data_IF_575184794085
#
_entry.id   IF_575184794085
#
_cell.length_a   1.000
_cell.length_b   1.000
_cell.length_c   1.000
_cell.angle_alpha   90.00
_cell.angle_beta   90.00
_cell.angle_gamma   90.00
#
_symmetry.space_group_name_H-M   'P 1'
#
loop_
_entity.id
_entity.type
_entity.pdbx_description
1 polymer ?
#
# COMPACT_ATOMS: atom_id res chain seq x y z
N UNK A 1 -21.92 -23.09 -5.46
CA UNK A 1 -22.58 -22.11 -6.48
C UNK A 1 -21.96 -21.27 -6.48
N UNK A 2 -21.48 -20.10 -7.59
CA UNK A 2 -20.69 -18.67 -7.80
C UNK A 2 -21.25 -17.79 -7.03
N UNK A 3 -22.09 -17.52 -5.98
CA UNK A 3 -22.54 -17.01 -5.25
C UNK A 3 -22.20 -16.81 -3.72
N UNK A 4 -21.37 -18.47 -3.78
CA UNK A 4 -20.97 -18.24 -2.16
C UNK A 4 -19.90 -17.94 -2.13
N UNK A 5 -18.52 -17.22 -3.17
CA UNK A 5 -17.49 -16.87 -3.32
C UNK A 5 -17.30 -15.54 -3.05
N UNK A 6 -18.55 -14.65 -3.83
CA UNK A 6 -18.58 -13.41 -3.56
C UNK A 6 -19.15 -12.87 -2.37
N UNK A 7 -19.37 -13.64 -1.30
CA UNK A 7 -19.93 -13.69 0.12
C UNK A 7 -18.32 -12.38 0.92
N UNK A 8 -17.69 -13.22 0.87
CA UNK A 8 -16.08 -12.31 0.93
C UNK A 8 -15.61 -10.98 0.39
N UNK A 9 -16.54 -10.19 -0.36
CA UNK A 9 -16.53 -8.69 -0.74
C UNK A 9 -16.01 -8.06 0.68
N UNK A 10 -14.96 -7.85 0.93
CA UNK A 10 -14.72 -7.41 1.63
C UNK A 10 -15.25 -6.00 1.84
N UNK A 11 -16.23 -5.41 2.97
CA UNK A 11 -16.73 -4.68 2.85
C UNK A 11 -15.83 -2.68 2.56
N UNK A 12 -16.25 -2.59 1.39
CA UNK A 12 -15.52 -0.83 0.56
C UNK A 12 -15.63 -0.03 1.64
N UNK A 13 -14.38 -0.14 1.82
CA UNK A 13 -13.83 0.75 2.70
C UNK A 13 -13.30 2.20 1.92
N UNK A 14 -13.60 3.74 2.09
CA UNK A 14 -12.89 4.93 1.46
C UNK A 14 -12.05 5.51 2.52
N UNK A 15 -10.99 6.12 2.02
CA UNK A 15 -10.29 7.10 2.16
C UNK A 15 -11.07 8.26 1.63
N UNK A 16 -11.14 9.58 2.60
CA UNK A 16 -11.53 10.91 1.74
C UNK A 16 -10.54 11.62 2.25
N UNK A 17 -10.29 12.20 0.92
CA UNK A 17 -9.56 13.55 0.96
C UNK A 17 -10.37 14.78 1.83
N UNK A 18 -9.84 14.70 2.66
CA UNK A 18 -10.29 16.38 2.87
C UNK A 18 -10.36 17.87 2.33
N UNK A 19 -9.45 17.44 1.52
CA UNK A 19 -9.56 19.02 1.18
C UNK A 19 -10.30 19.12 -0.32
N UNK A 20 -10.05 17.58 -1.17
CA UNK A 20 -10.66 17.70 -2.18
C UNK A 20 -12.29 16.54 -2.10
N UNK A 21 -12.56 16.34 -0.90
CA UNK A 21 -13.61 15.15 -1.16
C UNK A 21 -13.67 14.25 -1.73
N UNK A 22 -12.44 13.67 -2.35
CA UNK A 22 -12.39 12.57 -3.11
C UNK A 22 -12.54 11.23 -2.72
N UNK A 23 -12.93 10.30 -3.06
CA UNK A 23 -12.76 9.25 -2.12
C UNK A 23 -12.29 7.90 -3.16
N UNK A 24 -11.34 7.28 -2.29
CA UNK A 24 -10.64 6.39 -2.61
C UNK A 24 -10.60 4.89 -1.78
N UNK A 25 -11.12 4.32 -3.02
CA UNK A 25 -11.24 3.16 -2.28
C UNK A 25 -9.92 2.09 -1.73
N UNK A 26 -10.68 1.69 -1.21
CA UNK A 26 -9.31 0.41 0.16
C UNK A 26 -10.22 -0.91 0.07
N UNK A 27 -9.41 -1.80 0.34
CA UNK A 27 -9.85 -3.39 0.80
C UNK A 27 -9.97 -4.18 0.17
N UNK A 28 -9.58 -3.96 -1.19
CA UNK A 28 -8.97 -4.90 -2.41
C UNK A 28 -7.76 -5.92 -2.25
N UNK A 29 -7.13 -5.84 -1.39
CA UNK A 29 -6.02 -7.02 -1.01
C UNK A 29 -6.15 -7.93 -0.63
N UNK A 30 -6.03 -9.13 -0.99
CA UNK A 30 -6.12 -10.36 -0.25
C UNK A 30 -5.03 -10.58 0.59
N UNK A 31 -5.09 -10.81 1.58
CA UNK A 31 -3.86 -11.09 3.07
C UNK A 31 -4.17 -12.61 2.40
N UNK A 32 -2.71 -12.91 2.62
CA UNK A 32 -2.48 -14.56 2.63
C UNK A 32 -2.81 -15.01 3.86
N UNK A 33 -3.26 -16.10 3.39
CA UNK A 33 -4.23 -17.21 4.79
C UNK A 33 -2.66 -18.11 5.57
N UNK A 34 -1.75 -18.01 4.44
CA UNK A 34 -0.81 -18.50 4.92
C UNK A 34 0.64 -17.93 6.25
N UNK A 35 0.94 -18.53 6.91
CA UNK A 35 1.51 -17.63 8.40
C UNK A 35 2.60 -17.27 7.49
N UNK A 36 3.30 -16.18 7.44
CA UNK A 36 4.33 -15.45 7.20
C UNK A 36 5.45 -16.60 8.04
N UNK A 37 6.72 -16.89 7.63
CA UNK A 37 8.01 -17.90 8.63
C UNK A 37 8.66 -16.70 8.49
N UNK A 38 8.25 -15.22 7.65
CA UNK A 38 9.18 -14.52 8.29
C UNK A 38 9.33 -13.73 9.53
N UNK A 39 10.68 -13.73 10.43
CA UNK A 39 10.24 -12.75 11.74
C UNK A 39 9.60 -11.85 11.23
N UNK A 40 8.71 -11.33 12.54
CA UNK A 40 8.45 -9.77 13.02
C UNK A 40 9.47 -8.78 12.97
N UNK A 41 9.67 -8.06 11.62
CA UNK A 41 10.86 -7.47 12.18
C UNK A 41 10.40 -6.11 12.83
N UNK A 42 11.27 -5.98 13.87
CA UNK A 42 11.28 -4.45 14.46
C UNK A 42 12.07 -3.69 13.64
N UNK A 43 12.07 -2.20 13.92
CA UNK A 43 12.96 -1.37 12.77
C UNK A 43 14.21 -1.53 14.19
N UNK A 44 15.06 -2.57 14.13
CA UNK A 44 16.42 -2.57 14.94
C UNK A 44 17.68 -2.62 13.33
N UNK A 45 18.04 -1.42 13.73
CA UNK A 45 18.76 -0.90 13.01
C UNK A 45 20.31 -1.48 12.90
N UNK A 46 20.21 -2.68 11.72
CA UNK A 46 21.32 -3.67 11.57
C UNK A 46 22.33 -2.77 10.90
N UNK A 47 22.58 -1.90 11.03
CA UNK A 47 23.78 -0.93 10.15
C UNK A 47 24.34 0.03 11.51
N UNK A 48 24.88 0.58 11.71
CA UNK A 48 25.35 1.67 12.69
C UNK A 48 24.57 2.81 12.06
N UNK A 49 24.82 4.02 13.31
CA UNK A 49 24.12 4.98 12.82
C UNK A 49 24.92 5.83 12.32
N UNK A 50 26.36 5.45 12.29
CA UNK A 50 27.55 6.19 11.40
C UNK A 50 27.36 5.91 9.84
N UNK A 51 26.78 4.57 9.37
CA UNK A 51 26.86 4.45 7.92
C UNK A 51 25.62 4.61 7.45
N UNK A 52 24.71 5.08 7.81
CA UNK A 52 23.44 6.11 7.21
C UNK A 52 23.15 7.31 7.54
N UNK A 53 23.28 7.93 6.44
CA UNK A 53 22.41 8.94 6.63
C UNK A 53 21.59 9.31 7.39
N UNK A 54 21.29 10.50 8.50
CA UNK A 54 20.10 10.75 9.16
C UNK A 54 18.85 10.81 8.22
N UNK A 55 18.52 11.25 7.06
CA UNK A 55 17.63 10.99 6.36
C UNK A 55 18.01 10.89 5.26
N UNK A 56 17.33 10.40 4.40
CA UNK A 56 17.53 10.73 2.77
C UNK A 56 15.91 10.97 2.13
N UNK A 57 16.14 11.74 1.40
CA UNK A 57 14.90 12.57 0.24
C UNK A 57 14.99 12.07 -0.58
N UNK A 58 14.03 11.32 -1.47
CA UNK A 58 14.07 10.28 -2.86
C UNK A 58 13.09 11.17 -3.06
N UNK A 59 12.53 12.18 -3.11
CA UNK A 59 11.48 12.72 -4.46
C UNK A 59 11.94 13.40 -5.29
N UNK A 60 12.87 13.85 -5.62
CA UNK A 60 13.85 14.14 -6.51
C UNK A 60 14.18 12.84 -7.44
N UNK A 61 14.14 11.89 -7.81
CA UNK A 61 14.31 10.37 -8.07
C UNK A 61 12.90 10.09 -8.35
N UNK A 62 11.68 10.67 -7.91
CA UNK A 62 10.72 9.74 -8.08
C UNK A 62 9.13 10.29 -9.32
N UNK A 63 8.88 9.29 -9.88
CA UNK A 63 7.72 9.79 -10.53
C UNK A 63 7.06 10.32 -9.92
N UNK A 64 5.74 11.59 -10.81
CA UNK A 64 4.73 12.47 -10.20
C UNK A 64 3.33 11.85 -10.05
N UNK A 65 2.99 11.63 -8.44
CA UNK A 65 1.85 11.40 -8.07
C UNK A 65 0.44 10.61 -8.91
N UNK A 66 0.66 9.89 -9.41
CA UNK A 66 -0.95 9.41 -10.18
C UNK A 66 -1.67 8.95 -9.44
N UNK A 67 -3.15 9.49 -9.83
CA UNK A 67 -4.64 8.95 -8.93
C UNK A 67 -4.61 7.79 -9.39
N UNK A 68 -5.05 6.80 -7.97
CA UNK A 68 -6.07 5.71 -8.40
C UNK A 68 -7.41 5.84 -8.74
N UNK A 69 -7.84 6.90 -8.70
CA UNK A 69 -9.46 7.45 -9.25
C UNK A 69 -10.40 6.09 -8.67
N UNK A 70 -11.52 6.54 -8.69
CA UNK A 70 -12.54 5.43 -8.25
C UNK A 70 -11.90 3.60 -7.92
N UNK A 71 -11.09 3.02 -8.32
CA UNK A 71 -10.65 1.93 -8.64
C UNK A 71 -9.67 1.57 -7.52
N UNK A 72 -10.17 0.40 -7.59
CA UNK A 72 -9.51 -0.55 -6.32
C UNK A 72 -8.16 -0.96 -6.97
N UNK A 73 -7.45 0.44 -7.48
CA UNK A 73 -5.83 -0.32 -7.83
C UNK A 73 -4.81 0.58 -7.64
N UNK A 74 -4.77 0.52 -6.01
CA UNK A 74 -3.71 1.24 -5.23
C UNK A 74 -2.45 0.08 -5.42
N UNK A 75 -2.56 -0.85 -5.57
CA UNK A 75 -1.87 -1.98 -5.86
C UNK A 75 -1.23 -1.99 -6.96
N UNK A 76 -1.77 -1.55 -8.14
CA UNK A 76 -1.35 -1.31 -9.54
C UNK A 76 -0.32 0.16 -9.97
N UNK A 77 -1.05 1.05 -9.19
CA UNK A 77 -0.22 2.36 -9.04
C UNK A 77 0.92 2.42 -8.59
N UNK A 78 1.02 1.46 -6.96
CA UNK A 78 2.19 1.26 -6.72
C UNK A 78 3.41 0.90 -7.21
N UNK A 79 2.89 -0.56 -7.72
CA UNK A 79 4.06 -1.00 -8.84
C UNK A 79 4.77 -0.25 -9.43
N UNK A 80 3.63 0.35 -10.82
CA UNK A 80 3.86 1.41 -11.83
C UNK A 80 5.21 2.23 -11.08
N UNK A 81 4.62 2.90 -9.95
CA UNK A 81 5.32 4.33 -9.99
C UNK A 81 6.98 3.20 -9.27
N UNK A 82 7.30 2.47 -9.20
CA UNK A 82 8.56 1.66 -8.70
C UNK A 82 8.81 1.08 -9.81
N UNK A 83 8.71 0.71 -11.37
CA UNK A 83 9.56 0.73 -12.04
C UNK A 83 9.77 1.65 -12.63
#
# INVERSE_FOLDING_TARGET
TIENMCAHMAESKYLIDPETGNRFPIGGCLISQQPSTLPTFGSSRTLSNKELPSSVDLRQLMTPVVSQGDFNSCVGNALAGIL
#
